data_IF_029271234963
#
_entry.id   IF_029271234963
#
_cell.length_a   1.000
_cell.length_b   1.000
_cell.length_c   1.000
_cell.angle_alpha   90.00
_cell.angle_beta   90.00
_cell.angle_gamma   90.00
#
_symmetry.space_group_name_H-M   'P 1'
#
loop_
_entity.id
_entity.type
_entity.pdbx_description
1 polymer ?
#
# COMPACT_ATOMS: atom_id res chain seq x y z
N UNK A 1 -4.02 -19.19 10.65
CA UNK A 1 -3.90 -19.12 8.99
C UNK A 1 -5.18 -19.33 8.23
N UNK A 2 -6.08 -18.81 7.96
CA UNK A 2 -7.52 -18.84 7.30
C UNK A 2 -7.69 -20.00 7.02
N UNK A 3 -8.65 -21.16 7.59
CA UNK A 3 -9.38 -21.83 6.90
C UNK A 3 -9.47 -23.12 7.85
N UNK A 4 -10.95 -23.62 7.80
CA UNK A 4 -11.27 -24.43 8.76
C UNK A 4 -10.86 -25.94 7.81
N UNK A 5 -9.75 -26.81 9.01
CA UNK A 5 -8.89 -27.72 8.40
C UNK A 5 -9.84 -29.11 8.14
N UNK A 6 -11.46 -28.94 8.76
CA UNK A 6 -12.39 -29.59 8.97
C UNK A 6 -13.75 -29.92 7.35
N UNK A 7 -13.32 -28.96 6.51
CA UNK A 7 -14.05 -28.89 5.59
C UNK A 7 -13.26 -29.73 4.01
N UNK A 8 -14.28 -30.20 3.26
CA UNK A 8 -13.76 -30.83 2.31
C UNK A 8 -13.29 -29.92 1.67
N UNK A 9 -11.91 -29.62 0.36
CA UNK A 9 -11.36 -28.76 0.35
C UNK A 9 -12.23 -29.12 -1.69
N UNK A 10 -11.93 -27.77 -2.09
CA UNK A 10 -12.33 -27.86 -3.46
C UNK A 10 -11.15 -28.45 -4.12
N UNK A 11 -11.34 -29.49 -5.16
CA UNK A 11 -10.07 -29.84 -6.14
C UNK A 11 -9.72 -28.52 -7.00
N UNK A 12 -8.13 -28.93 -7.07
CA UNK A 12 -7.53 -27.98 -8.05
C UNK A 12 -8.34 -28.19 -9.40
N UNK A 13 -8.50 -27.24 -10.74
CA UNK A 13 -8.92 -27.55 -11.40
C UNK A 13 -7.69 -28.39 -12.46
N UNK A 14 -7.77 -29.71 -13.60
CA UNK A 14 -6.94 -30.62 -14.21
C UNK A 14 -6.05 -29.61 -14.65
N UNK A 15 -6.54 -28.54 -15.25
CA UNK A 15 -5.64 -27.61 -16.13
C UNK A 15 -4.80 -26.19 -15.42
N UNK A 16 -5.23 -26.29 -14.80
CA UNK A 16 -4.29 -25.30 -13.58
C UNK A 16 -2.94 -25.26 -13.59
N UNK A 17 -1.76 -24.00 -14.07
CA UNK A 17 -0.82 -24.00 -14.11
C UNK A 17 -0.37 -23.83 -12.70
N UNK A 18 0.41 -24.71 -12.15
CA UNK A 18 0.92 -24.44 -10.63
C UNK A 18 2.02 -24.14 -10.76
N UNK A 19 2.21 -22.81 -10.11
CA UNK A 19 3.77 -22.48 -10.24
C UNK A 19 4.12 -22.82 -8.67
N UNK A 20 5.75 -23.09 -8.71
CA UNK A 20 6.29 -24.01 -7.76
C UNK A 20 6.33 -22.82 -6.43
N UNK A 21 5.93 -21.83 -6.65
CA UNK A 21 5.88 -20.89 -5.20
C UNK A 21 4.75 -19.86 -5.07
N UNK A 22 3.43 -21.01 -5.68
CA UNK A 22 2.45 -20.66 -5.12
C UNK A 22 1.98 -18.74 -5.09
N UNK A 23 2.33 -18.00 -5.82
CA UNK A 23 1.53 -16.64 -5.96
C UNK A 23 0.25 -16.30 -6.82
N UNK A 24 -0.49 -17.16 -7.30
CA UNK A 24 -1.58 -17.30 -7.64
C UNK A 24 -1.45 -17.97 -9.15
N UNK A 25 -2.78 -18.78 -9.06
CA UNK A 25 -3.29 -19.89 -10.02
C UNK A 25 -3.35 -19.13 -10.82
N UNK A 26 -2.51 -19.29 -12.32
CA UNK A 26 -2.51 -18.72 -14.10
C UNK A 26 -2.69 -17.20 -13.93
N UNK A 27 -1.88 -16.45 -13.13
CA UNK A 27 -1.65 -14.99 -13.37
C UNK A 27 -0.61 -14.30 -14.32
N UNK A 28 -1.01 -14.29 -15.40
CA UNK A 28 -0.20 -14.40 -16.76
C UNK A 28 0.27 -12.86 -16.72
N UNK A 29 0.30 -11.61 -15.71
CA UNK A 29 0.88 -10.49 -15.66
C UNK A 29 1.82 -10.20 -15.22
N UNK A 30 3.27 -10.97 -15.90
CA UNK A 30 4.14 -10.95 -16.06
C UNK A 30 4.96 -9.47 -16.35
N UNK A 31 5.47 -8.79 -15.52
CA UNK A 31 6.38 -7.14 -16.28
C UNK A 31 7.86 -8.01 -16.83
N UNK A 32 7.52 -7.90 -18.01
CA UNK A 32 8.82 -8.41 -19.12
C UNK A 32 10.23 -8.06 -18.76
N UNK A 33 10.44 -6.95 -17.95
CA UNK A 33 11.34 -6.45 -17.52
C UNK A 33 11.33 -5.37 -16.40
N UNK A 34 11.96 -5.56 -15.20
CA UNK A 34 12.64 -5.11 -14.12
C UNK A 34 13.59 -4.21 -13.57
N UNK A 35 13.16 -2.76 -13.26
CA UNK A 35 14.57 -2.00 -13.27
C UNK A 35 14.82 -1.99 -11.64
N UNK A 36 15.87 -2.77 -11.75
CA UNK A 36 16.36 -3.11 -10.29
C UNK A 36 17.10 -2.13 -9.60
N UNK A 37 16.71 -1.02 -8.66
CA UNK A 37 18.02 -0.28 -8.25
C UNK A 37 18.41 -0.65 -6.80
N UNK A 38 19.63 -0.99 -6.82
CA UNK A 38 20.42 -1.00 -5.64
C UNK A 38 21.02 -0.54 -5.35
N UNK A 39 20.45 0.33 -4.39
CA UNK A 39 21.07 1.34 -2.90
C UNK A 39 21.69 0.61 -2.15
N UNK A 40 23.35 1.34 -1.90
CA UNK A 40 24.06 0.72 -0.64
C UNK A 40 23.50 0.79 0.56
N UNK A 41 23.59 -0.64 1.05
CA UNK A 41 23.30 -1.11 2.20
C UNK A 41 23.35 0.18 3.39
N UNK A 42 22.59 0.97 4.33
CA UNK A 42 23.31 1.99 5.52
C UNK A 42 22.02 1.59 6.43
N UNK A 43 22.28 0.89 7.57
CA UNK A 43 21.54 0.21 8.50
C UNK A 43 21.15 1.31 9.05
N UNK A 44 21.25 2.79 9.48
CA UNK A 44 21.40 3.98 10.23
C UNK A 44 20.04 4.59 9.28
N UNK A 45 21.02 4.95 7.85
CA UNK A 45 19.56 5.36 7.25
C UNK A 45 18.15 4.68 7.18
N UNK A 46 18.39 3.18 6.76
CA UNK A 46 16.94 2.37 7.24
C UNK A 46 16.01 2.62 8.43
N UNK A 47 16.74 2.96 9.33
CA UNK A 47 16.17 3.15 10.66
C UNK A 47 15.25 4.02 10.58
N UNK A 48 15.87 5.58 10.31
CA UNK A 48 15.33 7.30 10.44
C UNK A 48 13.55 7.14 9.01
N UNK A 49 14.70 6.20 7.36
CA UNK A 49 13.20 6.16 6.98
C UNK A 49 12.21 4.99 7.29
N UNK A 50 12.16 4.33 8.42
CA UNK A 50 11.19 3.39 9.18
C UNK A 50 10.14 4.47 9.75
N UNK A 51 10.93 5.32 10.58
CA UNK A 51 10.10 6.28 11.90
C UNK A 51 9.47 7.20 10.67
N UNK A 52 10.07 7.52 9.82
CA UNK A 52 9.44 8.69 8.61
C UNK A 52 8.67 8.10 7.89
N UNK A 53 8.97 7.17 7.89
CA UNK A 53 7.21 6.29 6.32
C UNK A 53 6.40 5.96 7.77
N UNK A 54 6.51 5.88 8.81
CA UNK A 54 5.26 5.22 9.75
C UNK A 54 4.41 6.20 10.57
N UNK A 55 5.28 7.73 10.91
CA UNK A 55 4.66 8.19 11.50
C UNK A 55 3.27 8.69 10.53
N UNK A 56 3.35 9.24 9.41
CA UNK A 56 2.42 9.45 8.87
C UNK A 56 1.05 8.76 8.29
N UNK A 57 1.31 7.18 8.51
CA UNK A 57 0.67 6.14 8.64
C UNK A 57 -0.21 5.93 9.68
N UNK A 58 0.89 6.31 10.52
CA UNK A 58 -0.04 6.50 12.23
C UNK A 58 -0.71 7.38 12.49
N UNK A 59 -0.59 8.37 11.72
CA UNK A 59 -1.71 9.83 11.98
C UNK A 59 -2.86 9.66 11.17
N UNK A 60 -2.59 9.18 9.81
CA UNK A 60 -3.68 8.96 9.29
C UNK A 60 -4.29 7.76 9.55
N UNK A 61 -3.94 7.02 9.86
CA UNK A 61 -4.80 5.57 10.42
C UNK A 61 -5.97 6.18 12.00
N UNK A 62 -4.96 6.44 12.59
CA UNK A 62 -5.30 6.90 14.00
C UNK A 62 -6.08 8.29 14.23
N UNK A 63 -5.80 9.25 13.56
CA UNK A 63 -5.99 10.63 13.68
C UNK A 63 -7.03 11.28 12.55
N UNK A 64 -6.91 10.48 11.58
CA UNK A 64 -7.98 11.09 10.38
C UNK A 64 -8.64 10.20 10.19
N UNK A 65 -9.09 8.81 10.67
CA UNK A 65 -10.16 8.07 10.88
C UNK A 65 -10.54 6.89 9.70
N UNK A 66 -9.29 6.72 8.79
CA UNK A 66 -8.94 5.95 7.97
C UNK A 66 -8.37 4.46 9.06
N UNK A 67 -9.03 3.73 9.95
CA UNK A 67 -8.78 2.77 10.79
C UNK A 67 -9.03 1.52 10.01
N UNK A 68 -10.28 1.62 9.50
CA UNK A 68 -10.63 0.52 8.21
C UNK A 68 -11.12 1.25 6.98
N UNK A 69 -11.03 0.65 6.29
CA UNK A 69 -11.24 0.59 4.97
C UNK A 69 -12.82 0.41 4.46
N UNK A 70 -14.02 1.27 3.73
CA UNK A 70 -15.31 1.07 3.64
C UNK A 70 -16.01 -0.19 2.18
N UNK A 71 -14.76 0.78 1.47
CA UNK A 71 -14.71 -0.28 0.01
C UNK A 71 -14.02 -1.56 0.17
N UNK A 72 -14.95 -2.09 -0.56
CA UNK A 72 -14.41 -3.49 -0.64
C UNK A 72 -14.02 -3.46 -2.72
N UNK A 73 -13.04 -4.39 -2.71
CA UNK A 73 -12.19 -4.62 -3.96
C UNK A 73 -10.84 -3.13 -3.86
N UNK A 74 -9.77 -3.77 -5.16
CA UNK A 74 -8.52 -2.93 -5.03
C UNK A 74 -8.58 -1.71 -5.44
N UNK A 75 -9.52 -1.28 -6.76
CA UNK A 75 -9.41 -0.39 -7.24
C UNK A 75 -10.37 0.56 -5.91
N UNK A 76 -11.24 0.38 -5.58
CA UNK A 76 -12.05 1.48 -4.63
C UNK A 76 -11.32 1.33 -3.42
N UNK A 77 -10.48 0.61 -2.62
CA UNK A 77 -9.74 0.71 -1.53
C UNK A 77 -8.61 1.71 -1.96
N UNK A 78 -7.87 1.61 -2.78
CA UNK A 78 -6.91 2.09 -3.29
C UNK A 78 -7.57 3.95 -3.75
N UNK A 79 -8.92 4.17 -3.96
CA UNK A 79 -8.94 5.36 -4.26
C UNK A 79 -9.22 5.94 -2.86
N UNK A 80 -9.68 5.54 -1.93
CA UNK A 80 -10.27 5.50 -0.16
C UNK A 80 -9.07 5.88 0.59
N UNK A 81 -8.07 5.08 0.07
CA UNK A 81 -6.64 5.66 0.84
C UNK A 81 -6.17 6.76 0.60
N UNK A 82 -6.30 6.61 -1.29
CA UNK A 82 -5.53 7.73 -1.57
C UNK A 82 -5.98 9.12 -1.48
N UNK A 83 -7.45 8.94 -1.46
CA UNK A 83 -7.88 10.49 -0.74
C UNK A 83 -7.67 10.56 0.76
N UNK A 84 -7.32 9.65 1.57
CA UNK A 84 -7.26 10.09 3.34
C UNK A 84 -5.38 10.55 3.64
N UNK A 85 -4.41 9.83 2.42
CA UNK A 85 -3.55 10.94 2.11
C UNK A 85 -3.08 11.96 1.19
N UNK A 86 -4.45 12.36 0.55
CA UNK A 86 -4.10 13.47 -0.18
C UNK A 86 -4.78 14.41 0.90
N UNK A 87 -5.51 14.34 1.76
CA UNK A 87 -5.76 15.48 2.54
C UNK A 87 -5.09 15.47 3.62
N UNK A 88 -4.41 14.14 4.15
CA UNK A 88 -3.42 14.50 4.78
C UNK A 88 -2.08 15.92 4.36
N UNK A 89 -1.57 15.02 3.09
CA UNK A 89 -0.40 16.16 2.67
C UNK A 89 -1.09 17.29 2.43
N UNK A 90 -2.13 18.02 2.00
CA UNK A 90 -2.83 19.05 1.83
C UNK A 90 -2.57 19.95 3.29
N UNK A 91 -3.11 19.26 4.75
CA UNK A 91 -3.24 19.91 5.83
C UNK A 91 -1.55 19.73 6.39
N UNK A 92 -0.96 18.88 5.57
CA UNK A 92 0.91 19.34 6.17
C UNK A 92 1.08 20.46 5.81
N UNK A 93 1.19 20.27 3.84
CA UNK A 93 1.55 21.10 3.31
C UNK A 93 0.97 22.73 3.51
N UNK A 94 -0.04 23.24 4.38
CA UNK A 94 -0.54 24.28 4.51
C UNK A 94 0.44 23.97 6.15
N UNK A 95 0.21 23.63 7.17
CA UNK A 95 1.47 23.57 8.31
C UNK A 95 2.30 24.23 8.15
N UNK A 96 2.96 23.74 6.97
CA UNK A 96 4.61 23.46 6.56
C UNK A 96 4.80 25.32 5.51
N UNK A 97 3.94 25.47 5.28
CA UNK A 97 4.35 26.74 3.88
C UNK A 97 3.20 27.71 4.20
N UNK A 98 2.27 27.74 4.59
CA UNK A 98 0.82 28.41 4.72
C UNK A 98 0.33 28.90 3.57
N UNK A 99 -1.37 29.51 3.86
CA UNK A 99 -2.24 29.51 2.78
C UNK A 99 -1.65 29.74 1.05
N UNK A 100 -1.55 31.17 1.79
CA UNK A 100 -1.29 32.39 0.49
C UNK A 100 0.26 31.88 -0.14
N UNK A 101 1.47 31.80 0.55
CA UNK A 101 2.44 30.87 -0.20
C UNK A 101 2.16 29.89 -1.20
N UNK A 102 1.29 28.86 -0.44
CA UNK A 102 0.40 27.74 -1.62
C UNK A 102 0.12 28.75 -2.45
N UNK A 103 -0.97 29.56 -2.56
CA UNK A 103 -1.58 30.15 -3.53
C UNK A 103 -0.99 30.58 -4.53
N UNK A 104 0.03 31.80 -4.29
CA UNK A 104 0.68 32.53 -4.85
C UNK A 104 1.79 31.71 -5.77
N UNK A 105 1.66 29.97 -5.46
CA UNK A 105 2.77 29.38 -6.40
C UNK A 105 1.98 28.74 -7.57
N UNK A 106 0.49 28.75 -7.37
CA UNK A 106 0.05 28.46 -7.99
C UNK A 106 -0.34 29.20 -9.82
#
# INVERSE_FOLDING_TARGET
MYGNVKGNLNPIPENADISPFNHTLDRKDYIKKKVVLRIKEDIHKIKERKFLSEHPFGTVKWYHGAHYLLCKGKEKATAELGLSFLAYNMKRAINMVGVRKLIEAM
#
